data_IF_553457155929
#
_entry.id   IF_553457155929
#
_cell.length_a   1.000
_cell.length_b   1.000
_cell.length_c   1.000
_cell.angle_alpha   90.00
_cell.angle_beta   90.00
_cell.angle_gamma   90.00
#
_symmetry.space_group_name_H-M   'P 1'
#
loop_
_entity.id
_entity.type
_entity.pdbx_description
1 polymer ?
#
# COMPACT_ATOMS: atom_id res chain seq x y z
N UNK A 1 2.85 -3.19 -21.23
CA UNK A 1 3.11 -2.13 -20.70
C UNK A 1 3.38 -2.56 -19.39
N UNK A 2 4.50 -2.26 -18.45
CA UNK A 2 4.85 -2.84 -17.47
C UNK A 2 4.49 -1.44 -16.77
N UNK A 3 4.98 -1.36 -15.56
CA UNK A 3 4.89 -0.18 -14.41
C UNK A 3 6.23 0.03 -14.04
N UNK A 4 6.96 0.97 -13.94
CA UNK A 4 7.98 1.07 -13.56
C UNK A 4 8.13 2.06 -12.57
N UNK A 5 8.70 2.57 -11.77
CA UNK A 5 8.86 3.62 -10.62
C UNK A 5 9.88 4.78 -11.40
N UNK A 6 8.83 6.05 -10.77
CA UNK A 6 9.86 7.33 -11.09
C UNK A 6 10.72 7.91 -9.38
N UNK A 7 11.18 8.88 -9.77
CA UNK A 7 11.49 10.02 -8.65
C UNK A 7 10.24 11.16 -8.55
N UNK A 8 9.93 10.92 -7.24
CA UNK A 8 8.92 11.87 -6.72
C UNK A 8 8.95 13.75 -7.56
N UNK A 9 7.75 13.61 -7.53
CA UNK A 9 7.81 15.37 -8.50
C UNK A 9 6.97 16.12 -7.66
N UNK A 10 6.63 16.67 -6.33
CA UNK A 10 5.69 17.11 -5.76
C UNK A 10 5.68 18.80 -5.97
N UNK A 11 4.75 19.43 -5.83
CA UNK A 11 4.49 20.74 -5.97
C UNK A 11 5.18 21.55 -4.74
N UNK A 12 5.53 22.87 -5.03
CA UNK A 12 5.77 23.42 -3.99
C UNK A 12 5.50 23.89 -2.89
N UNK A 13 4.27 23.39 -2.42
CA UNK A 13 3.41 23.38 -1.04
C UNK A 13 3.43 22.01 -0.51
N UNK A 14 3.88 21.08 -1.24
CA UNK A 14 3.86 19.66 -0.40
C UNK A 14 5.14 19.11 -0.01
N UNK A 15 4.83 19.21 0.67
CA UNK A 15 6.41 18.42 1.95
C UNK A 15 6.21 16.90 2.40
N UNK A 16 6.65 16.15 1.33
CA UNK A 16 6.41 14.80 1.30
C UNK A 16 7.37 14.08 1.70
N UNK A 17 7.85 13.23 2.15
CA UNK A 17 8.84 11.51 2.08
C UNK A 17 8.08 10.43 1.76
N UNK A 18 8.61 10.10 0.65
CA UNK A 18 8.78 8.68 0.08
C UNK A 18 9.06 7.54 1.13
N UNK A 19 7.94 6.43 1.92
CA UNK A 19 9.02 5.69 2.40
C UNK A 19 8.35 4.09 1.89
N UNK A 20 9.29 3.57 2.06
CA UNK A 20 9.22 1.75 1.12
C UNK A 20 9.37 1.40 2.60
N UNK A 21 8.05 0.29 2.92
CA UNK A 21 8.42 -0.71 4.02
C UNK A 21 7.47 -2.19 3.16
N UNK A 22 7.74 -3.13 3.96
CA UNK A 22 7.20 -4.39 3.78
C UNK A 22 5.84 -3.98 3.67
N UNK A 23 4.61 -4.99 2.52
CA UNK A 23 2.92 -4.43 2.48
C UNK A 23 2.58 -5.27 3.81
N UNK A 24 2.76 -6.23 4.68
CA UNK A 24 2.89 -6.83 5.85
C UNK A 24 2.40 -6.03 6.59
N UNK A 25 4.16 -5.29 6.64
CA UNK A 25 3.89 -4.34 8.19
C UNK A 25 3.02 -3.40 8.12
N UNK A 26 2.65 -2.80 6.67
CA UNK A 26 1.57 -1.83 6.34
C UNK A 26 0.26 -1.79 7.09
N UNK A 27 0.22 -3.27 6.78
CA UNK A 27 -1.25 -4.19 7.02
C UNK A 27 -1.52 -4.19 8.56
N UNK A 28 -0.28 -4.65 9.14
CA UNK A 28 -0.01 -4.53 10.73
C UNK A 28 -0.46 -3.12 11.61
N UNK A 29 0.65 -2.24 10.50
CA UNK A 29 0.10 -0.50 11.21
C UNK A 29 -1.16 -0.52 11.37
N UNK A 30 -2.31 -0.79 9.86
CA UNK A 30 -3.40 -0.85 9.99
C UNK A 30 -4.53 -1.39 11.35
N UNK A 31 -4.24 -2.18 11.78
CA UNK A 31 -4.55 -3.42 12.01
C UNK A 31 -4.40 -2.71 13.92
N UNK A 32 -3.13 -2.45 14.44
CA UNK A 32 -3.07 -1.73 15.71
C UNK A 32 -2.46 -0.75 15.90
N UNK A 33 -3.44 0.46 14.65
CA UNK A 33 -4.00 1.85 15.12
C UNK A 33 -2.68 2.78 14.93
N UNK A 34 -1.75 2.28 14.19
CA UNK A 34 -0.46 3.28 13.69
C UNK A 34 -0.93 3.80 12.72
N UNK A 35 -2.01 3.18 11.71
CA UNK A 35 -2.46 4.37 10.75
C UNK A 35 -4.04 4.20 10.58
N UNK A 36 -4.20 5.31 10.46
CA UNK A 36 -5.83 5.67 10.75
C UNK A 36 -6.21 6.43 9.88
N UNK A 37 -5.49 6.80 8.91
CA UNK A 37 -6.28 7.49 7.81
C UNK A 37 -7.27 6.61 7.21
N UNK A 38 -8.10 6.93 6.90
CA UNK A 38 -9.41 5.96 6.42
C UNK A 38 -8.85 5.56 4.99
N UNK A 39 -8.49 6.49 4.26
CA UNK A 39 -7.91 5.80 2.79
C UNK A 39 -7.15 5.25 2.48
N UNK A 40 -5.78 5.64 3.23
CA UNK A 40 -4.98 4.35 3.75
C UNK A 40 -5.08 3.40 4.10
N UNK A 41 -6.00 2.83 4.81
CA UNK A 41 -6.40 1.55 5.60
C UNK A 41 -7.39 1.21 4.50
N UNK A 42 -8.18 1.82 3.59
CA UNK A 42 -9.24 1.16 2.61
C UNK A 42 -8.32 0.56 1.54
N UNK A 43 -7.47 1.19 1.35
CA UNK A 43 -6.91 0.62 0.45
C UNK A 43 -5.58 -0.28 0.51
N UNK A 44 -4.94 -0.17 1.41
CA UNK A 44 -3.80 -1.69 2.03
C UNK A 44 -5.04 -2.49 2.76
N UNK A 45 -6.31 -2.87 3.02
CA UNK A 45 -7.12 -3.98 3.00
C UNK A 45 -7.45 -4.23 1.75
N UNK A 46 -8.17 -3.19 0.93
CA UNK A 46 -8.39 -3.95 -0.24
C UNK A 46 -7.29 -4.63 -0.90
N UNK A 47 -6.02 -4.19 -1.22
CA UNK A 47 -5.15 -5.34 -1.74
C UNK A 47 -4.89 -6.04 -1.16
N UNK A 48 -4.95 -6.41 -0.07
CA UNK A 48 -5.02 -7.60 1.04
C UNK A 48 -6.27 -8.51 0.28
N UNK A 49 -6.99 -8.27 0.05
CA UNK A 49 -8.52 -9.05 0.00
C UNK A 49 -7.95 -9.37 -1.60
N UNK A 50 -7.40 -8.62 -2.64
CA UNK A 50 -7.06 -8.58 -4.17
C UNK A 50 -5.49 -9.96 -4.29
N UNK A 51 -4.41 -9.29 -3.51
CA UNK A 51 -3.57 -10.54 -3.09
C UNK A 51 -3.67 -11.47 -2.71
N UNK A 52 -4.64 -11.80 -1.77
CA UNK A 52 -5.47 -13.27 -1.14
C UNK A 52 -6.00 -13.88 -2.32
N UNK A 53 -6.98 -13.01 -2.95
CA UNK A 53 -7.87 -13.81 -4.18
C UNK A 53 -7.16 -14.05 -5.34
N UNK A 54 -5.68 -13.51 -6.02
CA UNK A 54 -4.53 -13.91 -6.83
C UNK A 54 -4.39 -14.97 -6.06
N UNK A 55 -3.42 -15.36 -4.95
CA UNK A 55 -2.87 -16.52 -4.52
C UNK A 55 -3.79 -17.42 -4.25
N UNK A 56 -5.04 -17.63 -4.55
CA UNK A 56 -5.90 -18.90 -4.87
C UNK A 56 -6.15 -19.20 -5.54
N UNK A 57 -5.54 -18.62 -6.93
CA UNK A 57 -5.88 -18.84 -7.94
C UNK A 57 -4.75 -19.66 -8.88
N UNK A 58 -3.63 -19.73 -8.10
CA UNK A 58 -2.54 -20.59 -8.46
C UNK A 58 -2.21 -21.96 -7.68
N UNK A 59 -3.22 -22.49 -6.80
CA UNK A 59 -3.90 -24.23 -6.65
C UNK A 59 -4.25 -24.58 -7.85
N UNK A 60 -4.39 -24.74 -8.58
CA UNK A 60 -4.80 -25.78 -9.85
C UNK A 60 -3.39 -26.79 -10.75
#
# INVERSE_FOLDING_TARGET
KGLTFSAPDPDDDEFLDVVRMPFEEALEMVLDGRITDSKTMIILMKAALIKKAAGNNTKE
#
